data_IF_551505506480
#
_entry.id   IF_551505506480
#
_cell.length_a   1.000
_cell.length_b   1.000
_cell.length_c   1.000
_cell.angle_alpha   90.00
_cell.angle_beta   90.00
_cell.angle_gamma   90.00
#
_symmetry.space_group_name_H-M   'P 1'
#
loop_
_entity.id
_entity.type
_entity.pdbx_description
1 polymer ?
#
# COMPACT_ATOMS: atom_id res chain seq x y z
N UNK A 1 -10.18 20.18 -1.25
CA UNK A 1 -10.36 21.61 -0.08
C UNK A 1 -8.61 21.95 0.24
N UNK A 2 -7.99 22.81 -0.19
CA UNK A 2 -6.47 23.34 0.17
C UNK A 2 -6.63 24.38 1.35
N UNK A 3 -5.90 23.99 2.36
CA UNK A 3 -6.31 24.63 3.81
C UNK A 3 -4.67 25.42 4.18
N UNK A 4 -4.14 26.60 4.23
CA UNK A 4 -2.92 26.95 4.57
C UNK A 4 -2.97 26.78 5.98
N UNK A 5 -2.19 26.05 7.28
CA UNK A 5 -1.98 26.81 8.18
C UNK A 5 -0.75 27.83 8.66
N UNK A 6 -1.01 28.77 9.06
CA UNK A 6 -0.52 29.69 9.17
C UNK A 6 0.43 29.77 10.64
N UNK A 7 1.51 30.11 10.93
CA UNK A 7 1.93 31.08 12.47
C UNK A 7 2.52 29.86 13.36
N UNK A 8 3.20 28.37 12.49
CA UNK A 8 3.71 27.43 13.43
C UNK A 8 5.10 27.71 13.65
N UNK A 9 5.42 28.77 14.51
CA UNK A 9 7.08 28.28 14.97
C UNK A 9 7.58 27.48 15.25
N UNK A 10 8.65 27.46 14.70
CA UNK A 10 9.58 26.01 14.97
C UNK A 10 9.05 24.68 14.52
N UNK A 11 8.56 24.16 13.29
CA UNK A 11 7.95 23.52 12.25
C UNK A 11 9.48 22.64 12.51
N UNK A 12 9.44 21.83 13.50
CA UNK A 12 10.79 21.21 13.24
C UNK A 12 10.30 19.63 12.33
N UNK A 13 10.99 19.57 10.99
CA UNK A 13 10.71 18.41 10.41
C UNK A 13 11.05 16.96 10.74
N UNK A 14 10.41 16.50 11.36
CA UNK A 14 10.99 14.76 12.07
C UNK A 14 11.04 14.17 10.63
N UNK A 15 10.43 14.33 9.80
CA UNK A 15 10.33 12.88 8.19
C UNK A 15 9.55 13.63 7.12
N UNK A 16 9.45 12.77 6.18
CA UNK A 16 8.61 13.87 4.81
C UNK A 16 7.11 13.99 5.19
N UNK A 17 6.54 13.61 5.91
CA UNK A 17 5.22 12.98 6.26
C UNK A 17 4.53 13.69 7.50
N UNK A 18 5.93 14.25 8.31
CA UNK A 18 5.39 14.63 9.78
C UNK A 18 5.84 15.89 10.25
N UNK A 19 5.63 16.42 10.79
CA UNK A 19 5.92 18.22 11.25
C UNK A 19 5.38 18.30 12.38
N UNK A 20 6.40 18.92 13.38
CA UNK A 20 5.89 19.45 14.58
C UNK A 20 5.90 20.69 14.81
N UNK A 21 4.97 21.34 15.50
CA UNK A 21 4.90 22.63 16.15
C UNK A 21 4.07 23.25 17.21
N UNK A 22 4.34 24.26 17.62
CA UNK A 22 3.50 24.37 18.54
C UNK A 22 2.96 26.00 18.47
N UNK A 23 1.59 25.99 18.64
CA UNK A 23 0.86 26.36 18.45
C UNK A 23 -0.15 27.04 20.00
N UNK A 24 -1.20 28.50 19.53
CA UNK A 24 -2.16 28.85 20.65
C UNK A 24 -3.26 28.13 20.77
N UNK A 25 -3.68 27.78 21.57
CA UNK A 25 -5.07 27.21 21.60
C UNK A 25 -6.37 27.68 21.12
N UNK A 26 -6.12 29.04 20.92
CA UNK A 26 -7.10 30.23 20.30
C UNK A 26 -7.27 30.18 18.93
N UNK A 27 -5.39 29.53 18.00
CA UNK A 27 -4.98 29.17 16.60
C UNK A 27 -5.58 28.10 16.34
N UNK A 28 -5.66 27.21 17.20
CA UNK A 28 -5.76 26.24 17.06
C UNK A 28 -7.61 25.86 16.43
N UNK A 29 -8.27 26.67 17.47
CA UNK A 29 -9.48 26.84 17.27
C UNK A 29 -10.01 27.41 16.65
N UNK A 30 -9.29 28.70 15.94
CA UNK A 30 -9.21 29.55 14.85
C UNK A 30 -9.48 28.88 13.52
N UNK A 31 -8.74 27.43 13.47
CA UNK A 31 -8.28 26.70 12.27
C UNK A 31 -10.06 26.15 11.54
N UNK A 32 -11.10 26.14 12.88
CA UNK A 32 -12.26 25.67 12.35
C UNK A 32 -12.44 24.25 11.37
N UNK A 33 -11.31 23.23 11.85
CA UNK A 33 -11.47 21.99 11.82
C UNK A 33 -12.32 21.09 12.20
N UNK A 34 -12.79 20.15 11.29
CA UNK A 34 -13.84 18.80 11.75
C UNK A 34 -13.03 18.37 12.66
N UNK A 35 -13.72 17.40 13.45
CA UNK A 35 -13.26 16.79 14.89
C UNK A 35 -13.42 14.66 14.25
N UNK A 36 -12.59 13.77 14.11
CA UNK A 36 -12.64 12.56 14.13
C UNK A 36 -13.35 12.11 14.93
N UNK A 37 -12.43 11.92 16.06
CA UNK A 37 -13.05 11.50 17.41
C UNK A 37 -13.59 12.44 18.18
N UNK A 38 -14.68 13.20 18.16
CA UNK A 38 -15.17 14.59 19.24
C UNK A 38 -15.46 14.05 20.50
N UNK A 39 -15.15 12.96 21.06
CA UNK A 39 -15.36 12.34 22.43
C UNK A 39 -14.29 12.43 22.72
N UNK A 40 -13.15 12.12 22.08
CA UNK A 40 -11.45 11.71 22.69
C UNK A 40 -10.97 13.06 22.83
N UNK A 41 -10.32 13.62 24.08
CA UNK A 41 -9.11 14.68 24.32
C UNK A 41 -8.13 14.15 24.54
N UNK A 42 -6.95 14.89 23.48
CA UNK A 42 -5.58 13.86 24.23
C UNK A 42 -5.17 15.46 25.09
N UNK A 43 -4.60 15.63 26.02
CA UNK A 43 -4.62 17.02 26.83
C UNK A 43 -3.08 17.16 26.68
N UNK A 44 -2.38 16.44 26.08
CA UNK A 44 -1.04 16.52 26.27
C UNK A 44 -0.56 16.81 24.61
N UNK A 45 -1.33 16.98 23.24
CA UNK A 45 -1.04 17.15 22.11
C UNK A 45 -2.06 16.96 21.20
N UNK A 46 -2.21 17.88 20.28
CA UNK A 46 -3.11 18.08 19.35
C UNK A 46 -2.42 17.77 18.20
N UNK A 47 -3.30 16.83 17.37
CA UNK A 47 -3.21 15.87 15.84
C UNK A 47 -4.11 15.93 15.18
N UNK A 48 -3.44 16.99 14.20
CA UNK A 48 -3.63 17.68 12.58
C UNK A 48 -3.57 15.98 11.35
N UNK A 49 -4.39 15.59 11.08
CA UNK A 49 -4.08 14.63 10.45
C UNK A 49 -4.57 15.35 8.56
N UNK A 50 -3.86 15.15 7.58
CA UNK A 50 -4.03 15.71 6.18
C UNK A 50 -4.02 14.60 5.07
N UNK A 51 -4.90 14.91 4.02
CA UNK A 51 -4.41 13.92 3.16
C UNK A 51 -2.67 14.31 1.85
N UNK A 52 -2.78 15.40 1.89
CA UNK A 52 -1.55 15.91 1.00
C UNK A 52 -0.87 16.62 1.01
N UNK A 53 0.35 16.97 1.16
CA UNK A 53 1.25 18.05 1.27
C UNK A 53 1.16 18.96 0.00
N UNK A 54 0.68 20.21 -0.47
CA UNK A 54 0.70 20.77 -1.82
C UNK A 54 2.30 22.18 -1.47
N UNK A 55 2.45 22.13 -0.48
CA UNK A 55 3.83 23.45 -0.26
C UNK A 55 4.42 23.76 0.80
N UNK A 56 5.29 24.01 1.31
CA UNK A 56 6.17 23.83 2.35
C UNK A 56 6.80 25.46 2.84
N UNK A 57 6.84 26.88 3.41
CA UNK A 57 7.88 27.49 3.71
C UNK A 57 8.04 27.40 5.01
N UNK A 58 8.67 28.28 5.34
CA UNK A 58 9.55 28.81 6.56
C UNK A 58 8.73 28.57 8.10
N UNK A 59 7.02 29.20 8.04
CA UNK A 59 6.32 29.34 8.82
C UNK A 59 4.77 28.76 7.89
N UNK A 60 4.88 28.40 7.08
CA UNK A 60 3.56 27.78 6.55
C UNK A 60 3.41 26.13 5.68
N UNK A 61 2.57 25.38 6.46
CA UNK A 61 2.01 24.53 5.35
C UNK A 61 0.78 24.10 4.99
N UNK A 62 0.82 23.72 3.19
CA UNK A 62 -0.39 24.13 2.99
C UNK A 62 -0.45 22.68 2.83
N UNK A 63 -1.61 22.30 2.90
CA UNK A 63 -2.47 20.81 3.09
C UNK A 63 -3.60 20.57 2.48
N UNK A 64 -4.40 19.52 1.81
CA UNK A 64 -5.32 19.08 1.78
C UNK A 64 -6.32 18.01 2.77
N UNK A 65 -7.18 18.47 3.03
CA UNK A 65 -8.61 17.79 3.75
C UNK A 65 -7.72 17.36 5.25
N UNK A 66 -7.67 18.53 6.31
CA UNK A 66 -7.18 18.69 7.62
C UNK A 66 -8.39 18.57 8.19
N UNK A 67 -8.03 17.45 9.21
CA UNK A 67 -9.14 17.01 10.39
C UNK A 67 -8.24 16.53 11.71
N UNK A 68 -8.98 17.13 12.81
CA UNK A 68 -8.18 17.26 14.00
C UNK A 68 -8.59 15.51 14.70
N UNK A 69 -7.56 14.93 14.93
CA UNK A 69 -7.58 13.55 15.70
C UNK A 69 -8.88 13.31 16.78
N UNK A 70 -8.69 14.10 17.65
CA UNK A 70 -9.75 14.01 18.86
C UNK A 70 -9.98 15.83 19.06
N UNK A 71 -11.05 15.67 19.72
CA UNK A 71 -11.26 17.42 20.59
C UNK A 71 -10.10 17.71 20.84
N UNK A 72 -9.98 19.12 21.10
CA UNK A 72 -9.31 19.90 21.50
C UNK A 72 -9.40 20.02 23.37
N UNK A 73 -7.75 20.09 23.81
CA UNK A 73 -8.00 20.14 25.38
C UNK A 73 -9.08 21.41 25.91
N UNK A 74 -8.98 21.25 27.30
CA UNK A 74 -9.97 22.20 27.89
C UNK A 74 -9.07 23.59 28.29
N UNK A 75 -8.99 24.60 28.11
CA UNK A 75 -7.82 25.71 28.70
C UNK A 75 -8.23 26.95 27.67
N UNK A 76 -7.67 28.13 27.92
CA UNK A 76 -7.53 29.81 27.62
C UNK A 76 -6.91 29.48 26.11
N UNK A 77 -7.37 30.07 25.66
CA UNK A 77 -6.79 30.81 24.40
C UNK A 77 -5.17 30.98 24.13
N UNK A 78 -4.76 31.53 25.33
CA UNK A 78 -3.33 32.09 25.03
C UNK A 78 -2.43 30.61 25.75
N UNK A 79 -3.14 29.64 26.00
CA UNK A 79 -2.06 28.47 26.13
C UNK A 79 -1.70 27.74 25.16
N UNK A 80 -0.35 27.57 25.33
CA UNK A 80 0.39 26.87 23.94
C UNK A 80 0.57 25.18 24.42
N UNK A 81 0.03 24.49 22.92
CA UNK A 81 0.18 23.33 23.00
C UNK A 81 1.07 22.94 21.63
N UNK A 82 1.72 21.95 21.68
CA UNK A 82 2.25 20.93 20.86
C UNK A 82 1.25 20.91 19.63
N UNK A 83 1.42 20.99 18.40
CA UNK A 83 0.91 20.37 17.10
C UNK A 83 1.52 19.18 16.45
N UNK A 84 1.13 17.88 16.35
CA UNK A 84 1.41 17.44 15.15
C UNK A 84 0.51 17.54 13.87
N UNK A 85 1.68 17.59 12.71
CA UNK A 85 0.82 17.76 11.48
C UNK A 85 1.21 16.35 11.36
N UNK A 86 0.46 15.22 10.86
CA UNK A 86 0.64 14.27 10.49
C UNK A 86 0.14 14.13 9.19
N UNK A 87 1.03 14.07 8.18
CA UNK A 87 -0.25 13.09 6.70
C UNK A 87 -0.93 12.29 7.01
N UNK A 88 -2.21 12.29 7.00
CA UNK A 88 -3.34 11.07 7.59
C UNK A 88 -2.31 9.42 7.52
N UNK A 89 -2.21 9.19 8.07
CA UNK A 89 -1.25 7.38 8.09
C UNK A 89 -2.47 6.67 6.84
N UNK A 90 -3.55 7.10 6.29
CA UNK A 90 -4.30 6.63 5.51
C UNK A 90 -3.81 6.73 4.32
N UNK A 91 -2.47 6.28 4.26
CA UNK A 91 -2.38 5.63 3.11
C UNK A 91 -2.74 4.14 2.92
N UNK A 92 -3.81 3.80 2.28
CA UNK A 92 -4.44 2.40 2.32
C UNK A 92 -3.27 1.33 2.03
N UNK A 93 -1.86 1.56 0.83
CA UNK A 93 -1.01 0.84 0.99
C UNK A 93 -0.10 1.00 2.24
N UNK A 94 0.27 1.87 3.17
CA UNK A 94 0.88 1.59 4.27
C UNK A 94 -0.23 0.77 5.25
N UNK A 95 -1.08 1.02 5.12
CA UNK A 95 -2.24 -0.25 6.27
C UNK A 95 -2.11 -1.27 5.61
N UNK A 96 -2.10 -1.84 4.24
CA UNK A 96 -1.88 -3.07 3.97
C UNK A 96 -0.25 -3.82 4.08
N UNK A 97 0.44 -2.71 3.55
CA UNK A 97 1.83 -3.37 3.96
C UNK A 97 1.98 -3.85 5.85
N UNK A 98 1.49 -2.77 6.52
CA UNK A 98 1.69 -3.39 8.25
C UNK A 98 0.87 -4.76 8.64
N UNK A 99 -0.49 -4.99 7.58
CA UNK A 99 -1.32 -6.21 7.95
C UNK A 99 -0.63 -6.92 7.34
N UNK A 100 0.25 -7.04 5.96
CA UNK A 100 0.93 -8.17 5.29
C UNK A 100 2.02 -8.62 6.15
N UNK A 101 2.79 -7.80 6.28
CA UNK A 101 4.05 -7.77 7.45
C UNK A 101 3.84 -8.39 9.03
N UNK A 102 2.61 -8.55 9.38
CA UNK A 102 2.34 -8.95 10.82
C UNK A 102 2.08 -10.48 10.22
N UNK A 103 1.57 -10.53 9.36
CA UNK A 103 1.42 -12.05 8.92
C UNK A 103 2.37 -12.86 8.54
N UNK A 104 3.12 -13.95 8.91
CA UNK A 104 3.58 -14.55 9.67
C UNK A 104 4.53 -15.73 8.36
N UNK A 105 4.04 -15.78 7.37
CA UNK A 105 4.15 -16.72 6.15
C UNK A 105 4.33 -15.34 5.11
N UNK A 106 3.82 -14.36 4.68
CA UNK A 106 4.01 -13.50 3.58
C UNK A 106 5.29 -12.68 4.57
N UNK A 107 5.28 -12.41 5.55
CA UNK A 107 6.51 -11.94 5.99
C UNK A 107 7.86 -12.31 5.75
N UNK A 108 7.81 -14.17 5.57
CA UNK A 108 9.16 -14.52 5.44
C UNK A 108 9.53 -14.59 4.38
N UNK A 109 8.92 -13.88 3.20
CA UNK A 109 8.72 -13.62 1.83
C UNK A 109 9.46 -12.40 1.69
N UNK A 110 9.30 -11.42 2.67
CA UNK A 110 9.86 -10.07 2.46
C UNK A 110 11.83 -10.05 2.84
N UNK A 111 12.52 -9.89 2.06
CA UNK A 111 13.47 -8.89 2.39
C UNK A 111 13.90 -7.72 3.02
N UNK A 112 14.03 -7.31 4.37
CA UNK A 112 14.47 -6.05 4.63
C UNK A 112 15.24 -4.85 4.14
N UNK A 113 16.31 -5.76 3.31
CA UNK A 113 17.39 -4.59 2.98
C UNK A 113 16.69 -4.19 1.38
N UNK A 114 17.73 -3.20 0.65
CA UNK A 114 17.40 -2.91 -0.68
C UNK A 114 17.02 -3.86 -1.70
N UNK A 115 18.51 -4.70 -1.55
CA UNK A 115 18.51 -5.78 -2.31
C UNK A 115 18.46 -7.27 -1.77
N UNK A 116 18.05 -8.42 -2.37
CA UNK A 116 17.96 -9.57 -2.11
C UNK A 116 19.35 -10.39 -1.92
N UNK A 117 19.95 -10.67 -0.80
CA UNK A 117 21.18 -11.14 -1.09
C UNK A 117 21.21 -12.42 -2.02
N UNK A 118 22.37 -12.81 -2.34
CA UNK A 118 22.31 -14.66 -3.10
C UNK A 118 22.36 -15.35 -2.37
N UNK A 119 22.22 -15.86 -1.05
CA UNK A 119 21.90 -16.67 -0.10
C UNK A 119 20.43 -16.13 0.57
N UNK A 120 19.61 -15.65 0.23
CA UNK A 120 18.12 -15.16 0.58
C UNK A 120 17.04 -16.19 -0.25
N UNK A 121 16.36 -16.55 1.02
CA UNK A 121 15.19 -17.28 0.56
C UNK A 121 14.09 -16.38 0.44
N UNK A 122 14.15 -15.29 0.48
CA UNK A 122 13.02 -13.89 -0.13
C UNK A 122 12.66 -14.14 -0.92
N UNK A 123 11.79 -13.02 -1.65
CA UNK A 123 10.97 -13.52 -2.81
C UNK A 123 11.28 -12.10 -3.31
N UNK A 124 10.70 -11.09 -2.61
CA UNK A 124 10.64 -9.69 -2.68
C UNK A 124 11.31 -8.51 -1.37
N UNK A 125 11.90 -7.09 -2.01
CA UNK A 125 13.08 -6.59 -0.60
C UNK A 125 11.15 -5.74 -0.49
N UNK A 126 11.59 -5.14 0.78
CA UNK A 126 10.27 -4.20 1.60
C UNK A 126 10.15 -2.96 0.00
N UNK A 127 11.01 -2.82 -0.47
CA UNK A 127 11.01 -1.66 -1.24
C UNK A 127 10.16 -1.95 -2.51
N UNK A 128 10.54 -3.25 -2.65
CA UNK A 128 9.52 -3.80 -3.98
C UNK A 128 7.54 -3.76 -3.77
N UNK A 129 7.97 -4.22 -2.32
CA UNK A 129 6.70 -4.51 -1.90
C UNK A 129 5.93 -3.33 -1.91
N UNK A 130 6.79 -2.10 -1.28
CA UNK A 130 5.80 -0.97 -1.21
C UNK A 130 5.56 -0.23 -2.24
N UNK A 131 6.61 -0.25 -3.14
CA UNK A 131 6.48 -0.09 -4.99
C UNK A 131 5.17 -0.29 -5.44
N UNK A 132 5.05 -1.91 -5.33
CA UNK A 132 3.74 -2.64 -5.65
C UNK A 132 2.33 -1.95 -5.17
N UNK A 133 2.29 -2.18 -3.64
CA UNK A 133 1.21 -1.93 -2.61
C UNK A 133 0.82 -0.12 -3.47
N UNK A 134 1.52 0.72 -3.83
CA UNK A 134 1.46 1.76 -4.04
C UNK A 134 0.71 2.33 -5.56
N UNK A 135 1.10 1.50 -6.25
CA UNK A 135 0.47 1.01 -7.66
C UNK A 135 -0.60 0.43 -7.68
N UNK A 136 -0.51 0.03 -6.99
CA UNK A 136 -2.48 -1.15 -6.79
C UNK A 136 -3.09 -0.73 -6.10
N UNK A 137 -3.20 0.01 -4.90
CA UNK A 137 -4.04 0.76 -4.37
C UNK A 137 -3.88 2.18 -4.39
N UNK A 138 -3.57 2.99 -5.10
CA UNK A 138 -3.67 4.18 -5.20
C UNK A 138 -5.13 4.61 -5.37
N UNK A 139 -6.15 4.12 -5.31
CA UNK A 139 -7.67 4.32 -5.68
C UNK A 139 -8.26 4.72 -4.06
N UNK A 140 -9.05 5.67 -3.98
CA UNK A 140 -10.25 5.81 -2.92
C UNK A 140 -11.07 4.66 -2.64
N UNK A 141 -10.79 3.72 -1.45
CA UNK A 141 -11.30 2.85 -1.21
C UNK A 141 -11.82 3.32 0.10
N UNK A 142 -12.91 3.66 0.55
CA UNK A 142 -13.29 3.88 1.94
C UNK A 142 -12.76 3.14 2.91
N UNK A 143 -12.40 4.05 4.25
CA UNK A 143 -11.70 3.60 5.15
C UNK A 143 -12.61 2.43 6.11
N UNK A 144 -13.32 2.50 6.26
CA UNK A 144 -14.42 1.11 6.86
C UNK A 144 -14.25 -0.08 5.90
N UNK A 145 -14.10 0.33 4.68
CA UNK A 145 -13.55 -1.09 4.28
C UNK A 145 -12.15 -2.05 4.54
N UNK A 146 -11.51 -0.90 4.66
CA UNK A 146 -9.68 -1.43 5.08
C UNK A 146 -9.53 -2.51 5.87
N UNK A 147 -10.12 -3.01 6.84
CA UNK A 147 -10.03 -4.17 7.50
C UNK A 147 -10.66 -5.14 6.97
N UNK A 148 -11.87 -5.45 6.20
CA UNK A 148 -12.15 -6.17 5.24
C UNK A 148 -11.26 -6.85 3.97
N UNK A 149 -10.75 -5.54 3.55
CA UNK A 149 -10.10 -5.59 2.51
C UNK A 149 -8.69 -6.15 2.63
N UNK A 150 -8.29 -5.83 3.78
CA UNK A 150 -6.76 -6.56 4.20
C UNK A 150 -7.10 -8.11 4.91
N UNK A 151 -8.03 -8.36 5.14
CA UNK A 151 -8.51 -10.14 5.87
C UNK A 151 -8.57 -10.86 4.90
N UNK A 152 -9.45 -10.40 3.73
CA UNK A 152 -9.67 -11.37 2.45
C UNK A 152 -8.30 -11.03 1.46
N UNK A 153 -7.48 -10.12 1.60
CA UNK A 153 -6.50 -10.27 1.01
C UNK A 153 -5.23 -11.41 1.78
N UNK A 154 -5.23 -10.96 2.83
CA UNK A 154 -4.39 -12.25 3.49
C UNK A 154 -5.30 -13.84 2.76
N UNK A 155 -6.07 -13.87 2.95
CA UNK A 155 -6.68 -15.13 2.78
C UNK A 155 -6.65 -15.53 1.94
N UNK A 156 -6.87 -14.95 0.64
CA UNK A 156 -6.39 -14.93 -1.04
C UNK A 156 -5.05 -15.75 -0.69
N UNK A 157 -3.62 -14.53 -0.22
CA UNK A 157 -2.25 -14.55 0.07
C UNK A 157 -2.58 -16.53 0.41
N UNK A 158 -2.90 -16.83 1.73
CA UNK A 158 -2.96 -17.94 2.05
C UNK A 158 -3.35 -19.05 1.25
N UNK A 159 -4.59 -19.08 0.46
CA UNK A 159 -4.78 -19.76 -0.34
C UNK A 159 -4.17 -20.16 -1.64
N UNK A 160 -3.49 -18.74 -1.90
CA UNK A 160 -1.98 -18.61 -2.84
C UNK A 160 -0.79 -19.10 -2.74
N UNK A 161 -0.74 -19.76 -1.74
CA UNK A 161 0.49 -20.06 -1.02
C UNK A 161 0.40 -21.65 -1.16
N UNK A 162 -1.34 -22.19 -0.65
CA UNK A 162 -1.06 -23.12 -0.40
C UNK A 162 -1.47 -24.38 -1.99
N UNK A 163 -2.38 -23.60 -2.66
CA UNK A 163 -2.25 -24.17 -4.14
C UNK A 163 -0.97 -23.62 -4.53
N UNK A 164 0.00 -23.05 -4.55
CA UNK A 164 1.48 -22.85 -5.36
C UNK A 164 2.61 -22.67 -4.08
N UNK A 165 2.89 -23.70 -3.78
CA UNK A 165 3.67 -24.26 -2.56
C UNK A 165 5.42 -23.16 -3.24
N UNK A 166 5.58 -22.60 -3.93
CA UNK A 166 6.62 -23.06 -4.70
C UNK A 166 6.94 -20.87 -4.17
N UNK A 167 5.73 -20.54 -4.10
CA UNK A 167 5.51 -18.93 -3.98
C UNK A 167 6.07 -18.65 -2.42
N UNK A 168 5.78 -19.88 -1.78
CA UNK A 168 6.60 -19.55 -0.10
C UNK A 168 7.38 -19.82 0.12
N UNK A 169 8.18 -20.48 1.46
CA UNK A 169 9.85 -20.62 1.77
C UNK A 169 10.12 -22.33 0.94
N UNK A 170 10.91 -21.69 0.47
CA UNK A 170 12.09 -23.13 -0.05
C UNK A 170 13.34 -23.02 0.26
N UNK A 171 14.44 -24.07 0.46
CA UNK A 171 15.58 -24.08 1.05
C UNK A 171 15.77 -23.20 -0.15
N UNK A 172 17.61 -22.75 0.38
CA UNK A 172 18.48 -21.86 -0.56
C UNK A 172 18.81 -22.17 -2.22
N UNK A 173 19.43 -23.55 -1.98
CA UNK A 173 19.79 -24.11 -3.22
C UNK A 173 18.98 -24.10 -4.33
N UNK A 174 17.15 -25.01 -3.64
CA UNK A 174 16.09 -24.28 -5.11
C UNK A 174 15.75 -23.41 -5.01
N UNK A 175 15.63 -22.54 -3.99
CA UNK A 175 15.35 -20.83 -4.36
C UNK A 175 16.33 -20.34 -5.20
N UNK A 176 17.55 -20.85 -5.30
CA UNK A 176 19.06 -19.92 -6.10
C UNK A 176 18.62 -21.20 -7.54
N UNK A 177 18.39 -22.00 -7.55
CA UNK A 177 17.76 -22.56 -8.94
C UNK A 177 16.49 -21.43 -9.99
N UNK A 178 15.66 -21.51 -8.45
CA UNK A 178 14.62 -20.84 -8.84
C UNK A 178 14.55 -19.26 -9.51
N UNK A 179 15.76 -18.76 -8.76
CA UNK A 179 15.75 -17.54 -8.93
C UNK A 179 16.70 -17.05 -10.06
N UNK A 180 17.46 -18.15 -10.48
CA UNK A 180 18.25 -18.12 -11.75
C UNK A 180 17.26 -17.86 -13.29
N UNK A 181 16.10 -18.42 -12.73
CA UNK A 181 15.34 -18.25 -13.77
C UNK A 181 14.12 -16.90 -13.38
N UNK A 182 14.34 -16.51 -12.55
CA UNK A 182 13.42 -15.54 -12.15
C UNK A 182 12.95 -14.29 -11.33
N UNK A 183 14.06 -13.83 -10.35
CA UNK A 183 14.14 -12.63 -9.98
C UNK A 183 13.56 -11.34 -10.09
N UNK A 184 13.65 -10.87 -11.31
CA UNK A 184 13.05 -10.02 -11.42
C UNK A 184 11.40 -10.06 -12.21
N UNK A 185 11.12 -11.64 -12.06
CA UNK A 185 9.58 -11.78 -12.05
C UNK A 185 8.56 -11.65 -11.39
N UNK A 186 9.81 -12.38 -9.99
CA UNK A 186 8.81 -12.30 -8.58
C UNK A 186 8.21 -11.50 -8.18
N UNK A 187 8.70 -9.87 -8.42
CA UNK A 187 8.03 -8.88 -7.80
C UNK A 187 7.51 -8.51 -8.75
N UNK A 188 6.92 -9.07 -10.14
CA UNK A 188 6.14 -8.62 -11.25
C UNK A 188 4.81 -9.76 -10.93
N UNK A 189 5.13 -10.83 -10.63
CA UNK A 189 4.01 -11.81 -10.10
C UNK A 189 3.37 -11.55 -9.19
N UNK A 190 3.67 -11.03 -8.09
CA UNK A 190 3.24 -10.08 -6.66
C UNK A 190 2.28 -9.25 -7.36
N UNK A 191 3.04 -8.17 -8.16
CA UNK A 191 2.03 -7.09 -8.37
C UNK A 191 0.83 -7.65 -9.19
N UNK A 192 0.66 -8.45 -10.30
CA UNK A 192 -0.45 -8.83 -10.91
C UNK A 192 -1.42 -10.12 -9.71
N UNK A 193 -1.00 -10.62 -9.02
CA UNK A 193 -1.43 -11.19 -7.97
C UNK A 193 -2.69 -10.43 -7.13
N UNK A 194 -1.76 -8.93 -6.82
CA UNK A 194 -2.19 -8.19 -5.75
C UNK A 194 -3.17 -7.49 -6.63
N UNK A 195 -3.20 -6.92 -7.73
CA UNK A 195 -3.95 -6.14 -8.78
C UNK A 195 -5.43 -7.25 -9.44
N UNK A 196 -5.16 -8.10 -9.28
CA UNK A 196 -6.36 -9.39 -9.46
C UNK A 196 -7.25 -9.33 -8.90
N UNK A 197 -6.50 -9.61 -7.47
CA UNK A 197 -7.32 -9.55 -6.08
C UNK A 197 -8.09 -8.47 -6.12
N UNK A 198 -7.59 -6.90 -6.12
CA UNK A 198 -7.88 -5.85 -6.19
C UNK A 198 -9.04 -5.40 -7.18
N UNK A 199 -9.42 -5.50 -8.08
CA UNK A 199 -9.85 -5.61 -9.02
C UNK A 199 -10.93 -7.15 -9.01
N UNK A 200 -10.91 -7.88 -8.49
CA UNK A 200 -12.22 -9.08 -8.51
C UNK A 200 -12.60 -8.38 -7.27
N UNK A 201 -12.18 -7.98 -6.34
CA UNK A 201 -13.09 -7.53 -4.91
C UNK A 201 -13.73 -6.21 -5.20
N UNK A 202 -13.23 -5.34 -5.89
CA UNK A 202 -14.33 -4.37 -6.23
C UNK A 202 -15.30 -4.69 -6.69
N UNK A 203 -15.34 -5.33 -7.63
CA UNK A 203 -16.78 -5.76 -8.92
C UNK A 203 -17.23 -6.83 -8.12
N UNK A 204 -17.00 -7.33 -7.40
CA UNK A 204 -18.09 -8.71 -6.59
C UNK A 204 -18.59 -7.32 -5.28
N UNK A 205 -18.47 -5.84 -5.49
CA UNK A 205 -19.13 -5.12 -4.10
C UNK A 205 -18.73 -5.35 -2.69
N UNK A 206 -17.67 -5.81 -2.46
CA UNK A 206 -17.70 -6.53 -1.15
C UNK A 206 -18.00 -7.84 -0.54
N UNK A 207 -18.82 -8.63 -1.57
CA UNK A 207 -19.62 -9.42 -1.45
C UNK A 207 -18.25 -10.92 -1.07
N UNK A 208 -18.34 -11.60 -0.32
CA UNK A 208 -17.45 -12.86 0.78
C UNK A 208 -17.03 -13.65 -0.52
N UNK A 209 -16.77 -13.46 -1.82
CA UNK A 209 -16.65 -14.12 -2.67
C UNK A 209 -14.91 -14.07 -3.07
N UNK A 210 -14.00 -14.98 -2.27
CA UNK A 210 -12.51 -14.21 -2.73
C UNK A 210 -12.35 -15.00 -3.45
N UNK A 211 -11.59 -14.07 -4.54
CA UNK A 211 -10.72 -14.18 -5.95
C UNK A 211 -10.13 -15.38 -6.09
N UNK A 212 -10.49 -16.33 -6.85
CA UNK A 212 -9.82 -17.74 -7.11
C UNK A 212 -9.08 -17.73 -8.39
N UNK A 213 -7.88 -17.54 -9.05
CA UNK A 213 -6.82 -17.40 -9.79
C UNK A 213 -7.12 -18.59 -11.24
N UNK A 214 -8.18 -19.62 -10.48
CA UNK A 214 -8.41 -20.77 -11.49
C UNK A 214 -9.58 -20.59 -12.08
N UNK A 215 -10.73 -19.42 -11.50
CA UNK A 215 -11.92 -19.04 -12.12
C UNK A 215 -11.63 -17.97 -13.40
N UNK A 216 -12.42 -18.38 -14.58
CA UNK A 216 -11.97 -17.81 -15.67
C UNK A 216 -12.58 -16.50 -15.29
N UNK A 217 -11.52 -15.58 -15.49
CA UNK A 217 -11.80 -14.25 -15.37
C UNK A 217 -12.45 -13.44 -16.48
N UNK A 218 -13.20 -12.13 -16.23
CA UNK A 218 -14.18 -11.89 -16.85
C UNK A 218 -13.61 -10.52 -16.67
N UNK A 219 -12.80 -9.14 -17.29
CA UNK A 219 -12.10 -8.55 -17.34
C UNK A 219 -12.43 -7.19 -18.63
N UNK A 220 -12.99 -6.13 -18.45
CA UNK A 220 -12.98 -5.34 -19.24
C UNK A 220 -13.67 -5.98 -20.84
N UNK A 221 -14.67 -6.76 -20.32
CA UNK A 221 -15.25 -7.58 -21.91
C UNK A 221 -14.39 -8.35 -22.38
N UNK A 222 -12.71 -9.04 -22.35
CA UNK A 222 -11.88 -9.85 -22.17
C UNK A 222 -12.54 -11.27 -20.92
N UNK A 223 -12.19 -12.22 -21.64
CA UNK A 223 -12.92 -13.77 -21.16
C UNK A 223 -11.56 -15.00 -21.23
N UNK A 224 -11.23 -15.24 -19.80
CA UNK A 224 -10.18 -16.30 -20.69
C UNK A 224 -9.41 -16.68 -18.63
N UNK A 225 -8.87 -17.48 -18.69
CA UNK A 225 -7.75 -17.65 -17.32
C UNK A 225 -6.64 -16.78 -17.35
N UNK A 226 -6.39 -16.90 -16.10
CA UNK A 226 -5.06 -15.88 -15.20
C UNK A 226 -4.14 -16.17 -15.92
N UNK A 227 -3.48 -17.25 -16.12
CA UNK A 227 -3.03 -17.41 -17.23
C UNK A 227 -2.30 -17.55 -18.39
N UNK A 228 -3.58 -17.14 -19.33
CA UNK A 228 -3.52 -17.20 -20.35
C UNK A 228 -2.68 -15.64 -20.83
N UNK A 229 -1.59 -16.05 -21.68
CA UNK A 229 -0.59 -15.05 -22.95
C UNK A 229 -1.46 -13.56 -23.35
N UNK A 230 -2.77 -13.42 -23.19
CA UNK A 230 -3.46 -12.54 -23.46
C UNK A 230 -3.80 -11.68 -22.60
N UNK A 231 -3.83 -12.29 -21.43
CA UNK A 231 -4.47 -11.93 -20.22
C UNK A 231 -4.82 -10.11 -19.99
N UNK A 232 -5.47 -9.63 -19.67
CA UNK A 232 -5.57 -8.16 -19.90
C UNK A 232 -4.88 -7.65 -18.80
N UNK A 233 -4.36 -8.14 -17.61
CA UNK A 233 -3.87 -7.40 -16.75
C UNK A 233 -2.53 -8.04 -16.72
N UNK A 234 -1.84 -8.14 -17.91
CA UNK A 234 -0.50 -7.78 -18.35
C UNK A 234 -0.57 -6.72 -19.02
N UNK A 235 -1.72 -6.06 -19.73
CA UNK A 235 -1.57 -4.89 -20.32
C UNK A 235 -0.71 -3.81 -20.09
N UNK A 236 -0.32 -3.59 -18.43
CA UNK A 236 0.05 -2.16 -18.23
C UNK A 236 1.58 -2.71 -18.68
N UNK A 237 2.15 -4.16 -18.68
CA UNK A 237 3.39 -4.24 -18.92
C UNK A 237 3.89 -4.49 -20.79
N UNK A 238 2.71 -3.95 -21.10
CA UNK A 238 2.65 -3.88 -22.65
C UNK A 238 3.40 -2.44 -23.23
N UNK A 239 4.21 -2.66 -23.69
CA UNK A 239 5.05 -1.66 -24.59
C UNK A 239 4.04 -0.84 -25.82
N UNK A 240 4.40 0.03 -26.55
CA UNK A 240 3.33 1.10 -27.51
C UNK A 240 3.15 0.05 -28.29
N UNK A 241 4.01 -1.11 -28.78
CA UNK A 241 3.56 -2.02 -29.65
C UNK A 241 2.59 -3.36 -29.46
N UNK A 242 2.24 -3.00 -28.51
CA UNK A 242 1.33 -3.98 -27.58
C UNK A 242 1.70 -5.52 -27.49
N UNK A 243 3.25 -5.46 -27.63
CA UNK A 243 4.52 -6.12 -27.34
C UNK A 243 4.64 -6.34 -25.58
N UNK A 244 4.99 -7.19 -24.96
CA UNK A 244 5.57 -7.13 -23.87
C UNK A 244 6.88 -6.08 -23.54
N UNK A 245 6.58 -5.00 -22.59
CA UNK A 245 7.98 -4.45 -22.38
C UNK A 245 9.23 -5.18 -22.05
N UNK A 246 8.93 -6.16 -21.66
CA UNK A 246 9.98 -7.54 -21.43
C UNK A 246 10.41 -7.69 -23.04
N UNK A 247 11.82 -8.27 -23.02
CA UNK A 247 12.44 -9.27 -24.37
C UNK A 247 11.36 -10.54 -24.57
N UNK A 248 11.63 -10.95 -25.55
CA UNK A 248 10.43 -12.65 -26.11
C UNK A 248 10.98 -13.76 -25.11
N UNK A 249 12.45 -13.37 -24.66
CA UNK A 249 13.25 -14.61 -23.80
C UNK A 249 12.68 -14.26 -22.30
N UNK A 250 12.52 -12.94 -21.81
CA UNK A 250 11.81 -12.97 -20.06
C UNK A 250 10.51 -13.03 -20.69
N UNK A 251 9.17 -12.77 -21.49
CA UNK A 251 8.10 -13.23 -21.67
C UNK A 251 8.00 -14.89 -21.74
N UNK A 252 8.88 -15.60 -22.59
CA UNK A 252 8.85 -17.46 -22.24
C UNK A 252 9.60 -17.43 -21.52
N UNK A 253 10.09 -17.05 -20.40
CA UNK A 253 10.34 -17.48 -18.87
C UNK A 253 9.61 -17.13 -18.18
N UNK A 254 8.78 -16.38 -17.87
CA UNK A 254 7.65 -16.01 -17.00
C UNK A 254 6.42 -16.68 -17.50
N UNK A 255 6.02 -17.08 -18.91
CA UNK A 255 5.48 -18.17 -19.68
C UNK A 255 5.79 -19.70 -18.81
N UNK A 256 6.95 -19.85 -19.07
CA UNK A 256 7.50 -20.75 -18.70
C UNK A 256 7.13 -21.52 -17.09
N UNK A 257 7.67 -20.27 -16.54
CA UNK A 257 8.04 -20.10 -14.90
C UNK A 257 6.19 -20.63 -14.63
N UNK A 258 5.19 -19.58 -14.99
CA UNK A 258 4.26 -19.83 -14.57
C UNK A 258 2.98 -20.78 -14.77
N UNK A 259 3.62 -21.45 -16.24
CA UNK A 259 3.01 -22.93 -16.92
C UNK A 259 3.75 -24.13 -15.62
N UNK A 260 4.62 -24.20 -15.31
CA UNK A 260 5.44 -24.62 -14.22
C UNK A 260 4.92 -24.61 -12.97
N UNK A 261 4.59 -23.59 -12.77
CA UNK A 261 3.84 -23.21 -11.16
C UNK A 261 2.44 -23.79 -10.99
N UNK A 262 1.40 -24.23 -12.19
CA UNK A 262 0.88 -24.48 -12.17
C UNK A 262 0.42 -25.83 -12.50
N UNK A 263 1.03 -26.90 -13.35
CA UNK A 263 1.20 -28.40 -13.15
C UNK A 263 2.14 -28.74 -12.20
#
# INVERSE_FOLDING_TARGET
>A
MNFTLECIKGLSRVDINLYLGIAKLGTIRGWKLSYKNPHQINNELCIVEYAELVDISSNKIDITEPILSTALPLGNDNDEYPVLFIQNGNNLPAFIEGRLLSHKQFNRLIEKGTKLSKNSTKLLTIQSLRNILRKTFPVNIPRCSWNELSDNLLRFIEILLEKFPYLDYLPVAERREFRKNSIADASLAWELYLKYFKDEWLKNGNRNSLPDINTRINYQGWTGNFFDRQNPLLIIYLGKNGKLQFNDAQRELIYTIWKDWIT
#
